data_IF_980591505477
#
_entry.id   IF_980591505477
#
_cell.length_a   1.000
_cell.length_b   1.000
_cell.length_c   1.000
_cell.angle_alpha   90.00
_cell.angle_beta   90.00
_cell.angle_gamma   90.00
#
_symmetry.space_group_name_H-M   'P 1'
#
loop_
_entity.id
_entity.type
_entity.pdbx_description
1 polymer ?
#
# COMPACT_ATOMS: atom_id res chain seq x y z
N UNK A 1 -24.14 -10.94 0.55
CA UNK A 1 -24.07 -10.80 -1.16
C UNK A 1 -25.63 -10.87 -1.80
N UNK A 2 -26.22 -12.27 -0.92
CA UNK A 2 -27.67 -13.02 -1.35
C UNK A 2 -29.12 -11.20 -0.89
N UNK A 3 -28.65 -10.44 -0.79
CA UNK A 3 -29.36 -9.00 0.23
C UNK A 3 -29.95 -8.88 -1.03
N UNK A 4 -31.22 -7.96 -1.61
CA UNK A 4 -31.47 -7.21 -2.41
C UNK A 4 -30.44 -5.77 -2.31
N UNK A 5 -30.20 -5.37 -3.73
CA UNK A 5 -29.34 -3.97 -3.58
C UNK A 5 -30.41 -3.22 -3.09
N UNK A 6 -30.96 -2.42 -2.82
CA UNK A 6 -31.64 -1.78 -2.04
C UNK A 6 -31.20 -1.91 -0.19
N UNK A 7 -31.26 -3.22 0.46
CA UNK A 7 -30.85 -3.45 1.68
C UNK A 7 -29.65 -3.28 1.43
N UNK A 8 -28.77 -3.78 0.52
CA UNK A 8 -27.45 -2.93 0.82
C UNK A 8 -26.60 -2.11 0.86
N UNK A 9 -27.68 -1.32 0.00
CA UNK A 9 -26.97 0.27 0.28
C UNK A 9 -27.86 1.04 2.16
N UNK A 10 -28.69 0.66 2.12
CA UNK A 10 -29.53 0.85 3.17
C UNK A 10 -28.47 0.64 4.52
N UNK A 11 -28.06 -0.33 4.35
CA UNK A 11 -27.24 -1.24 5.81
C UNK A 11 -25.77 -0.29 5.84
N UNK A 12 -25.31 0.34 4.61
CA UNK A 12 -24.28 1.03 5.13
C UNK A 12 -24.31 2.23 5.62
N UNK A 13 -25.71 3.26 5.47
CA UNK A 13 -26.25 4.40 5.58
C UNK A 13 -26.97 3.96 7.42
N UNK A 14 -27.47 2.57 7.56
CA UNK A 14 -27.93 2.34 8.91
C UNK A 14 -26.72 1.99 9.88
N UNK A 15 -25.42 1.64 9.20
CA UNK A 15 -24.12 1.76 10.52
C UNK A 15 -23.42 3.02 10.28
N UNK A 16 -23.67 3.77 9.57
CA UNK A 16 -23.15 5.15 9.95
C UNK A 16 -23.65 6.26 10.55
N UNK A 17 -25.15 5.49 10.44
CA UNK A 17 -26.36 6.43 12.01
C UNK A 17 -26.15 5.85 13.16
N UNK A 18 -26.29 4.63 13.44
CA UNK A 18 -25.21 3.54 14.66
C UNK A 18 -23.82 4.68 15.09
N UNK A 19 -22.83 5.05 14.20
CA UNK A 19 -21.74 5.70 14.53
C UNK A 19 -21.90 6.97 15.21
N UNK A 20 -22.71 7.77 14.19
CA UNK A 20 -22.97 8.90 14.67
C UNK A 20 -23.98 9.31 16.04
N UNK A 21 -24.45 8.11 16.07
CA UNK A 21 -25.09 7.97 17.71
C UNK A 21 -24.59 8.19 18.69
N UNK A 22 -23.59 7.50 18.64
CA UNK A 22 -21.92 7.42 19.64
C UNK A 22 -21.13 8.63 19.75
N UNK A 23 -21.14 9.04 18.48
CA UNK A 23 -20.59 10.28 18.95
C UNK A 23 -20.69 11.74 19.27
N UNK A 24 -22.11 12.04 18.23
CA UNK A 24 -23.02 12.77 18.92
C UNK A 24 -24.04 12.95 20.44
N UNK A 25 -24.40 11.48 20.81
CA UNK A 25 -25.64 11.12 21.93
C UNK A 25 -23.95 11.19 23.15
N UNK A 26 -23.25 10.16 22.83
CA UNK A 26 -23.19 9.89 24.28
C UNK A 26 -21.43 10.58 24.26
N UNK A 27 -21.43 11.20 22.91
CA UNK A 27 -19.73 12.15 23.00
C UNK A 27 -18.60 11.02 22.94
N UNK A 28 -18.99 10.55 22.21
CA UNK A 28 -17.35 9.13 22.15
C UNK A 28 -16.79 9.13 21.10
N UNK A 29 -15.23 8.98 20.81
CA UNK A 29 -14.61 8.70 20.00
C UNK A 29 -15.01 7.29 19.24
N UNK A 30 -15.62 7.12 18.05
CA UNK A 30 -15.91 5.78 17.35
C UNK A 30 -14.59 5.34 16.01
N UNK A 31 -14.65 4.38 16.37
CA UNK A 31 -13.50 3.57 15.66
C UNK A 31 -14.82 3.05 14.68
N UNK A 32 -14.78 2.80 13.06
CA UNK A 32 -15.97 2.72 12.27
C UNK A 32 -14.87 1.77 10.79
N UNK A 33 -14.88 0.49 11.10
CA UNK A 33 -14.65 -0.67 10.07
C UNK A 33 -15.63 -0.88 8.74
N UNK A 34 -15.22 -0.59 7.50
CA UNK A 34 -16.05 -0.58 6.56
C UNK A 34 -15.21 -1.90 5.75
N UNK A 35 -16.27 -3.06 5.30
CA UNK A 35 -15.72 -3.91 4.71
C UNK A 35 -16.41 -4.48 3.58
N UNK A 36 -16.59 -3.78 2.39
CA UNK A 36 -16.08 -2.98 1.60
C UNK A 36 -16.97 -1.92 0.67
N UNK A 37 -15.93 -1.11 0.37
CA UNK A 37 -17.13 0.46 0.44
C UNK A 37 -17.75 -0.31 -1.11
N UNK A 38 -16.77 -0.84 -2.12
CA UNK A 38 -17.22 -0.93 -2.87
C UNK A 38 -18.56 -1.71 -3.13
N UNK A 39 -19.29 -2.50 -2.44
CA UNK A 39 -20.09 -2.79 -2.42
C UNK A 39 -21.67 -2.18 -2.14
N UNK A 40 -21.49 -0.92 -1.26
CA UNK A 40 -22.02 0.07 -1.40
C UNK A 40 -22.37 0.82 -2.94
N UNK A 41 -21.35 1.12 -3.89
CA UNK A 41 -21.39 1.27 -5.05
C UNK A 41 -21.83 0.93 -5.88
N UNK A 42 -21.71 -1.15 -5.55
CA UNK A 42 -22.37 -1.91 -7.01
C UNK A 42 -23.76 -1.60 -6.23
N UNK A 43 -24.55 -1.52 -5.14
CA UNK A 43 -25.41 -1.95 -4.55
C UNK A 43 -26.49 -0.45 -5.58
N UNK A 44 -25.63 0.74 -5.20
CA UNK A 44 -25.94 1.83 -6.29
C UNK A 44 -26.37 1.89 -7.53
N UNK A 45 -25.46 1.02 -8.36
CA UNK A 45 -25.17 0.94 -9.71
C UNK A 45 -26.85 -0.19 -10.03
N UNK A 46 -27.39 -1.00 -9.47
CA UNK A 46 -27.78 -2.03 -9.57
C UNK A 46 -29.25 -1.29 -9.39
N UNK A 47 -29.20 -0.77 -8.60
CA UNK A 47 -30.75 -0.18 -8.34
C UNK A 47 -30.92 1.00 -9.65
N UNK A 48 -29.89 1.55 -9.85
CA UNK A 48 -29.96 2.91 -10.83
C UNK A 48 -30.35 2.17 -12.35
N UNK A 49 -29.99 0.85 -12.48
CA UNK A 49 -30.49 0.13 -13.95
C UNK A 49 -31.43 -0.89 -13.45
N UNK A 50 -32.00 -0.68 -12.21
CA UNK A 50 -33.38 -1.40 -12.07
C UNK A 50 -34.96 -0.17 -12.45
N UNK A 51 -34.21 1.14 -12.14
CA UNK A 51 -34.84 2.34 -12.16
C UNK A 51 -34.65 2.72 -14.00
N UNK A 52 -34.02 1.77 -14.69
CA UNK A 52 -33.80 2.52 -16.19
C UNK A 52 -33.15 3.60 -16.39
N UNK A 53 -32.32 4.08 -15.52
CA UNK A 53 -31.53 5.59 -15.61
C UNK A 53 -29.96 5.21 -16.53
N UNK A 54 -29.96 5.98 -17.43
CA UNK A 54 -29.05 5.78 -18.26
C UNK A 54 -27.59 5.49 -17.75
N UNK A 55 -26.75 4.07 -17.63
CA UNK A 55 -25.46 4.40 -16.81
C UNK A 55 -24.57 5.42 -17.69
N UNK A 56 -23.26 5.91 -16.50
CA UNK A 56 -22.68 6.70 -16.86
C UNK A 56 -21.56 5.43 -17.31
N UNK A 57 -20.02 6.23 -17.09
CA UNK A 57 -19.00 5.56 -17.63
C UNK A 57 -18.73 4.56 -16.88
N UNK A 58 -18.32 3.40 -17.61
CA UNK A 58 -18.11 1.98 -16.99
C UNK A 58 -19.39 1.30 -16.42
N UNK A 59 -20.43 1.75 -17.18
CA UNK A 59 -21.72 1.44 -16.32
C UNK A 59 -22.13 1.58 -14.73
N UNK A 60 -21.93 2.58 -14.34
CA UNK A 60 -21.91 3.06 -12.98
C UNK A 60 -22.96 4.03 -13.00
N UNK A 61 -23.95 4.47 -11.76
CA UNK A 61 -24.79 5.21 -11.64
C UNK A 61 -24.61 6.30 -11.83
N UNK A 62 -25.56 7.55 -13.19
CA UNK A 62 -24.79 9.12 -13.15
C UNK A 62 -24.60 9.43 -11.60
N UNK A 63 -25.30 8.96 -10.86
CA UNK A 63 -24.90 9.69 -9.09
C UNK A 63 -23.76 9.42 -8.28
N UNK A 64 -23.10 8.62 -8.92
CA UNK A 64 -21.97 7.84 -8.16
C UNK A 64 -21.11 8.44 -7.15
N UNK A 65 -20.69 10.15 -7.88
CA UNK A 65 -19.80 10.97 -6.84
C UNK A 65 -20.79 12.01 -5.65
N UNK A 66 -21.89 11.85 -5.69
CA UNK A 66 -23.02 12.28 -5.04
C UNK A 66 -22.96 11.12 -3.77
N UNK A 67 -23.70 10.14 -4.14
CA UNK A 67 -23.83 9.42 -3.39
C UNK A 67 -23.37 8.92 -2.11
N UNK A 68 -21.56 8.27 -2.48
CA UNK A 68 -20.72 8.46 -2.32
C UNK A 68 -20.07 9.41 -1.06
N UNK A 69 -20.04 11.30 -1.86
CA UNK A 69 -19.72 11.96 -0.82
C UNK A 69 -20.75 12.00 0.17
N UNK A 70 -21.69 12.23 -0.05
CA UNK A 70 -22.96 12.28 0.77
C UNK A 70 -22.84 11.09 2.07
N UNK A 71 -22.31 9.86 1.95
CA UNK A 71 -22.08 9.29 2.78
C UNK A 71 -20.24 9.50 3.50
N UNK A 72 -19.40 10.15 2.61
CA UNK A 72 -18.53 10.26 3.24
C UNK A 72 -18.00 11.01 4.03
N UNK A 73 -18.79 12.39 3.79
CA UNK A 73 -18.59 13.67 4.62
C UNK A 73 -19.50 13.39 6.00
N UNK A 74 -20.30 12.82 6.26
CA UNK A 74 -20.83 12.28 7.59
C UNK A 74 -19.73 11.79 8.64
N UNK A 75 -18.82 11.29 7.73
CA UNK A 75 -17.35 10.33 8.64
C UNK A 75 -16.34 11.84 9.17
N UNK A 76 -16.62 12.17 9.82
CA UNK A 76 -16.22 13.51 10.66
C UNK A 76 -16.10 13.66 12.13
N UNK A 77 -15.76 14.53 12.55
CA UNK A 77 -15.51 15.43 13.79
C UNK A 77 -15.92 16.11 14.47
N UNK A 78 -16.86 16.16 15.36
CA UNK A 78 -17.87 17.18 15.74
C UNK A 78 -17.04 17.56 17.18
N UNK A 79 -17.97 18.80 17.88
CA UNK A 79 -17.34 19.12 18.86
C UNK A 79 -17.83 18.44 20.33
N UNK A 80 -18.40 17.14 19.94
CA UNK A 80 -18.65 16.09 21.12
C UNK A 80 -18.10 15.13 20.81
N UNK A 81 -17.31 14.31 19.96
CA UNK A 81 -16.61 13.20 19.72
C UNK A 81 -16.46 13.36 17.96
N UNK A 82 -15.41 12.27 17.52
CA UNK A 82 -15.07 11.63 16.10
C UNK A 82 -15.42 10.59 15.53
N UNK A 83 -15.34 10.30 14.75
CA UNK A 83 -15.20 9.14 13.57
C UNK A 83 -14.03 8.89 12.62
N UNK A 84 -13.48 7.96 12.96
CA UNK A 84 -12.22 7.56 12.67
C UNK A 84 -12.66 6.04 11.71
N UNK A 85 -12.31 6.29 10.52
CA UNK A 85 -12.81 5.14 9.48
C UNK A 85 -11.52 3.98 8.99
N UNK A 86 -11.65 3.18 8.75
CA UNK A 86 -10.94 2.02 8.20
C UNK A 86 -11.66 1.82 7.20
N UNK A 87 -11.34 1.47 5.82
CA UNK A 87 -12.20 1.30 4.73
C UNK A 87 -11.63 0.45 3.90
N UNK A 88 -12.02 -0.83 3.54
CA UNK A 88 -11.57 -1.72 2.51
C UNK A 88 -11.79 -1.15 0.92
N UNK A 89 -11.13 -0.97 0.13
CA UNK A 89 -11.62 -0.43 -1.63
C UNK A 89 -11.10 -1.83 -2.15
N UNK A 90 -12.20 -2.21 -2.56
CA UNK A 90 -11.83 -3.45 -3.90
C UNK A 90 -12.08 -2.80 -5.14
N UNK A 91 -10.45 -2.52 -5.70
CA UNK A 91 -10.54 -2.10 -7.18
C UNK A 91 -10.44 -2.91 -8.01
N UNK A 92 -11.84 -2.79 -9.42
CA UNK A 92 -11.69 -4.09 -9.75
C UNK A 92 -10.57 -4.31 -11.29
N UNK A 93 -10.16 -5.24 -11.80
CA UNK A 93 -9.01 -5.63 -11.95
C UNK A 93 -7.47 -4.85 -12.17
N UNK A 94 -7.71 -4.61 -10.80
CA UNK A 94 -6.40 -3.75 -10.63
C UNK A 94 -6.15 -2.38 -11.30
N UNK A 95 -7.02 -1.37 -11.52
CA UNK A 95 -7.11 -0.54 -12.33
C UNK A 95 -7.82 1.12 -11.49
N UNK A 96 -6.83 1.41 -10.64
CA UNK A 96 -6.67 2.64 -9.83
C UNK A 96 -7.54 3.74 -10.32
N UNK A 97 -7.84 3.72 -11.54
CA UNK A 97 -8.53 5.02 -12.61
C UNK A 97 -10.18 4.59 -12.63
N UNK A 98 -10.41 3.50 -12.78
CA UNK A 98 -11.75 3.13 -12.12
C UNK A 98 -12.63 4.18 -11.45
N UNK A 99 -13.73 4.51 -11.62
CA UNK A 99 -14.41 5.33 -11.80
C UNK A 99 -14.88 5.30 -10.01
N UNK A 100 -15.05 4.04 -9.47
CA UNK A 100 -15.46 3.76 -7.96
C UNK A 100 -14.37 4.02 -7.14
N UNK A 101 -13.00 3.31 -7.60
CA UNK A 101 -12.08 3.65 -6.78
C UNK A 101 -11.69 5.42 -6.67
N UNK A 102 -11.53 5.93 -7.90
CA UNK A 102 -11.37 6.91 -7.91
C UNK A 102 -12.07 8.18 -7.70
N UNK A 103 -13.71 8.07 -7.08
CA UNK A 103 -14.57 8.99 -6.43
C UNK A 103 -14.20 8.28 -4.67
N UNK A 104 -14.05 7.56 -4.83
CA UNK A 104 -13.70 7.48 -3.35
C UNK A 104 -12.14 7.68 -2.45
N UNK A 105 -11.16 7.84 -3.64
CA UNK A 105 -10.37 8.40 -2.76
C UNK A 105 -10.06 9.59 -2.62
N UNK A 106 -10.79 10.40 -3.16
CA UNK A 106 -10.83 12.02 -3.33
C UNK A 106 -11.28 12.58 -1.60
N UNK A 107 -12.06 11.19 -1.04
CA UNK A 107 -12.23 11.37 0.74
C UNK A 107 -11.76 10.83 1.06
N UNK A 108 -10.61 10.38 1.35
CA UNK A 108 -9.66 9.93 1.84
C UNK A 108 -8.45 10.65 2.36
N UNK A 109 -8.32 10.64 3.34
CA UNK A 109 -6.69 11.58 4.56
C UNK A 109 -5.64 10.58 4.12
N UNK A 110 -5.83 9.06 3.86
CA UNK A 110 -4.61 8.44 3.80
C UNK A 110 -4.81 7.35 3.25
N UNK A 111 -4.22 6.45 2.44
CA UNK A 111 -4.69 4.94 1.24
C UNK A 111 -3.40 4.57 1.54
N UNK A 112 -3.13 3.31 1.54
CA UNK A 112 -2.67 1.84 1.76
C UNK A 112 -2.65 1.56 0.53
N UNK A 113 -2.06 1.34 -0.42
CA UNK A 113 -2.07 0.20 -1.59
C UNK A 113 -1.20 -1.03 -1.49
N UNK A 114 -2.20 -1.93 -1.88
CA UNK A 114 -1.17 -3.14 -1.79
C UNK A 114 -1.19 -3.78 -3.44
N UNK A 115 -0.01 -4.18 -3.26
CA UNK A 115 0.45 -4.71 -4.79
C UNK A 115 0.84 -5.93 -5.17
N UNK A 116 0.16 -6.46 -6.21
CA UNK A 116 0.32 -8.15 -6.46
C UNK A 116 1.79 -8.46 -6.99
N UNK A 117 2.38 -7.08 -7.68
CA UNK A 117 3.67 -7.41 -7.82
C UNK A 117 4.59 -7.31 -6.77
N UNK A 118 4.27 -6.75 -5.66
CA UNK A 118 5.30 -6.96 -4.57
C UNK A 118 4.78 -8.19 -3.97
N UNK A 119 3.65 -9.01 -3.40
CA UNK A 119 3.62 -10.17 -3.00
C UNK A 119 4.51 -10.95 -3.52
N UNK A 120 4.13 -11.01 -5.20
CA UNK A 120 4.92 -12.32 -5.55
C UNK A 120 6.38 -12.06 -5.88
N UNK A 121 7.25 -11.29 -5.16
CA UNK A 121 8.30 -11.04 -4.58
C UNK A 121 8.51 -11.50 -2.96
N UNK A 122 7.07 -12.38 -2.57
CA UNK A 122 7.47 -12.65 -1.44
C UNK A 122 7.45 -11.02 -0.14
N UNK A 123 7.10 -9.98 -0.38
CA UNK A 123 7.22 -9.48 0.79
C UNK A 123 5.73 -9.13 1.32
N UNK A 124 5.73 -9.10 1.93
CA UNK A 124 4.72 -9.09 3.20
C UNK A 124 4.73 -8.11 4.61
N UNK A 125 3.77 -6.96 4.52
CA UNK A 125 2.84 -6.71 4.05
C UNK A 125 3.00 -6.44 2.03
N UNK A 126 1.99 -6.52 1.70
CA UNK A 126 2.67 -6.19 0.35
C UNK A 126 1.97 -4.80 -0.51
N UNK A 127 2.64 -3.63 0.68
CA UNK A 127 2.37 -2.14 0.40
C UNK A 127 3.31 -1.73 -0.23
N UNK A 128 2.81 -1.01 -1.52
CA UNK A 128 3.53 -0.20 -2.24
C UNK A 128 3.50 0.96 -1.56
N UNK A 129 5.07 1.34 -0.94
CA UNK A 129 5.30 3.08 -0.77
C UNK A 129 4.93 4.04 -1.38
N UNK A 130 4.96 3.98 -2.57
CA UNK A 130 4.99 4.90 -3.48
C UNK A 130 3.84 5.61 -4.04
N UNK A 131 2.66 4.54 -3.85
CA UNK A 131 1.57 4.42 -4.56
C UNK A 131 0.91 4.94 -3.03
N UNK A 132 0.85 4.90 -2.06
CA UNK A 132 0.42 4.49 -0.46
C UNK A 132 0.65 6.35 -0.43
N UNK A 133 -0.06 7.30 0.08
CA UNK A 133 -0.16 8.65 0.67
C UNK A 133 -1.05 8.76 2.01
N UNK A 134 -0.63 9.75 2.35
CA UNK A 134 -1.17 10.20 3.49
C UNK A 134 -0.98 11.50 3.92
N UNK A 135 -2.19 12.20 4.15
CA UNK A 135 -2.36 13.91 3.85
C UNK A 135 -1.39 14.32 5.47
N UNK A 136 -1.40 13.47 6.68
CA UNK A 136 -1.28 13.84 7.65
C UNK A 136 0.85 13.97 7.88
N UNK A 137 0.91 13.55 6.50
CA UNK A 137 2.66 13.32 6.01
C UNK A 137 3.49 14.68 5.97
N UNK A 138 3.41 15.73 7.03
CA UNK A 138 3.44 16.79 6.72
C UNK A 138 4.60 17.12 8.35
N UNK A 139 5.62 18.18 8.00
CA UNK A 139 6.36 18.19 8.78
C UNK A 139 6.06 18.79 10.04
N UNK A 140 5.12 19.78 9.92
CA UNK A 140 4.06 20.53 11.22
C UNK A 140 3.29 19.14 12.31
N UNK A 141 2.87 18.19 11.30
CA UNK A 141 2.31 17.28 12.57
C UNK A 141 2.93 16.14 12.79
N UNK A 142 4.08 15.67 11.81
CA UNK A 142 4.91 14.39 12.28
C UNK A 142 6.20 14.75 12.73
N UNK A 143 6.93 15.50 12.52
CA UNK A 143 7.99 16.37 12.88
C UNK A 143 9.11 16.06 11.80
N UNK A 144 10.01 17.10 11.96
CA UNK A 144 11.15 16.82 11.18
C UNK A 144 11.73 15.54 10.34
N UNK A 145 12.18 15.19 11.55
CA UNK A 145 12.61 13.83 11.69
C UNK A 145 12.50 12.85 10.87
N UNK A 146 10.98 12.44 11.47
CA UNK A 146 10.03 11.28 10.51
C UNK A 146 9.71 11.92 9.08
N UNK A 147 9.31 13.22 8.94
CA UNK A 147 9.40 13.17 7.24
C UNK A 147 10.53 13.59 6.15
N UNK A 148 11.94 13.94 6.99
CA UNK A 148 13.25 13.85 6.09
C UNK A 148 13.06 11.95 5.80
N UNK A 149 12.93 11.10 6.76
CA UNK A 149 13.26 9.93 6.46
C UNK A 149 12.38 9.30 5.73
N UNK A 150 11.07 9.72 5.70
CA UNK A 150 9.72 8.85 4.80
C UNK A 150 9.88 9.27 3.96
N UNK A 151 10.69 10.66 3.33
CA UNK A 151 10.67 11.39 2.27
C UNK A 151 12.28 10.77 1.50
N UNK A 152 12.93 10.51 2.29
CA UNK A 152 14.22 9.95 1.84
C UNK A 152 14.12 8.23 1.36
N UNK A 153 13.26 8.08 1.89
CA UNK A 153 12.71 6.35 1.77
C UNK A 153 11.82 6.47 0.37
N UNK A 154 11.35 7.38 -0.12
CA UNK A 154 10.59 6.94 -1.14
C UNK A 154 11.63 7.39 -2.29
N UNK A 155 12.05 9.07 -2.22
CA UNK A 155 13.47 8.87 -2.91
C UNK A 155 14.17 7.61 -3.86
N UNK A 156 14.78 7.00 -2.32
CA UNK A 156 15.85 5.87 -3.15
C UNK A 156 14.88 4.81 -3.79
N UNK A 157 13.67 4.84 -3.50
CA UNK A 157 12.67 3.70 -4.14
C UNK A 157 12.28 4.22 -5.47
N UNK A 158 12.19 5.23 -5.56
CA UNK A 158 11.61 5.85 -6.60
C UNK A 158 12.77 6.11 -7.68
N UNK A 159 13.83 6.49 -7.81
CA UNK A 159 15.40 6.41 -7.86
C UNK A 159 15.60 4.71 -8.39
N UNK A 160 15.15 3.77 -7.60
CA UNK A 160 15.58 2.82 -8.07
C UNK A 160 14.36 2.26 -9.30
N UNK A 161 13.06 2.30 -9.11
CA UNK A 161 12.23 2.33 -10.16
C UNK A 161 12.50 2.60 -11.55
N UNK A 162 13.40 4.15 -10.89
CA UNK A 162 14.16 4.41 -12.68
C UNK A 162 15.43 3.55 -13.02
N UNK A 163 15.90 2.94 -12.40
CA UNK A 163 17.15 2.33 -12.59
C UNK A 163 16.49 0.93 -13.07
N UNK A 164 15.69 0.12 -12.74
CA UNK A 164 15.43 -0.78 -13.04
C UNK A 164 14.80 -0.76 -14.23
N UNK A 165 14.20 -0.10 -14.91
CA UNK A 165 13.62 0.34 -16.30
C UNK A 165 14.69 0.55 -17.04
N UNK A 166 15.97 1.19 -16.96
CA UNK A 166 17.30 1.36 -17.48
C UNK A 166 17.88 -0.12 -17.63
N UNK A 167 17.47 -1.03 -16.24
CA UNK A 167 18.53 -2.62 -16.06
C UNK A 167 18.16 -3.33 -17.43
N UNK A 168 16.81 -3.08 -17.21
CA UNK A 168 15.75 -4.07 -18.07
C UNK A 168 15.94 -3.69 -19.68
N UNK A 169 16.70 -2.53 -19.90
CA UNK A 169 16.69 -2.15 -21.43
C UNK A 169 17.71 -2.91 -21.67
N UNK A 170 19.13 -2.44 -20.69
CA UNK A 170 20.79 -2.29 -21.31
C UNK A 170 20.51 -4.30 -21.23
N UNK A 171 19.75 -5.15 -20.34
CA UNK A 171 19.59 -6.33 -20.10
C UNK A 171 19.13 -7.05 -21.98
N UNK A 172 18.04 -6.48 -22.14
CA UNK A 172 17.56 -6.71 -23.58
C UNK A 172 18.44 -6.61 -24.62
N UNK A 173 19.47 -5.74 -24.58
CA UNK A 173 20.26 -5.44 -25.86
C UNK A 173 21.58 -6.34 -25.63
N UNK A 174 21.84 -6.73 -24.71
CA UNK A 174 23.29 -7.78 -24.47
C UNK A 174 22.87 -9.27 -24.98
N UNK A 175 21.27 -9.61 -25.13
CA UNK A 175 21.24 -11.25 -25.59
C UNK A 175 20.20 -11.24 -26.31
N UNK A 176 20.46 -11.29 -28.18
CA UNK A 176 19.38 -11.42 -28.72
C UNK A 176 19.31 -12.66 -28.87
N UNK A 177 19.64 -13.79 -28.73
CA UNK A 177 19.96 -15.41 -29.62
C UNK A 177 19.66 -16.14 -27.91
N UNK A 178 18.63 -15.88 -26.85
CA UNK A 178 17.96 -17.29 -26.03
C UNK A 178 16.77 -17.10 -26.42
N UNK A 179 16.24 -18.06 -27.04
CA UNK A 179 14.82 -18.55 -27.63
C UNK A 179 15.42 -20.41 -26.43
N UNK A 180 14.90 -20.09 -25.32
CA UNK A 180 14.56 -21.77 -24.60
C UNK A 180 13.53 -20.99 -23.66
N UNK A 181 12.71 -22.27 -23.60
CA UNK A 181 11.14 -21.88 -22.54
C UNK A 181 11.45 -22.12 -21.31
N UNK A 182 12.34 -22.97 -20.83
CA UNK A 182 12.57 -23.98 -19.90
C UNK A 182 13.32 -23.20 -18.57
N UNK A 183 13.61 -22.80 -18.75
CA UNK A 183 14.47 -22.28 -17.47
C UNK A 183 14.65 -20.71 -17.25
N UNK A 184 13.60 -19.66 -16.81
CA UNK A 184 13.02 -18.43 -16.64
C UNK A 184 13.12 -17.83 -15.46
N UNK A 185 13.64 -18.67 -14.44
CA UNK A 185 14.08 -17.97 -12.68
C UNK A 185 15.18 -17.56 -13.41
N UNK A 186 15.98 -18.64 -13.52
CA UNK A 186 17.70 -18.09 -13.31
C UNK A 186 18.25 -17.23 -14.36
N UNK A 187 17.11 -16.98 -15.88
CA UNK A 187 17.74 -16.36 -16.88
C UNK A 187 17.10 -14.62 -16.22
N UNK A 188 15.99 -14.40 -15.10
CA UNK A 188 15.95 -13.20 -15.09
C UNK A 188 16.88 -12.89 -13.85
N UNK A 189 17.90 -13.66 -13.31
CA UNK A 189 18.42 -13.58 -12.17
C UNK A 189 19.92 -12.91 -12.63
N UNK A 190 20.21 -13.53 -13.85
CA UNK A 190 20.84 -13.46 -14.90
C UNK A 190 21.08 -11.88 -15.52
N UNK A 191 20.06 -11.85 -16.13
CA UNK A 191 19.73 -10.50 -16.78
C UNK A 191 20.14 -9.47 -15.84
N UNK A 192 19.16 -9.50 -14.42
CA UNK A 192 19.71 -8.45 -13.52
C UNK A 192 21.41 -8.24 -13.09
N UNK A 193 22.20 -9.34 -13.26
CA UNK A 193 23.21 -8.85 -12.93
C UNK A 193 24.26 -8.09 -13.73
N UNK A 194 24.05 -8.31 -15.36
CA UNK A 194 24.94 -7.72 -16.62
C UNK A 194 24.13 -6.82 -16.94
N UNK A 195 23.50 -5.93 -16.32
CA UNK A 195 23.19 -4.64 -16.53
C UNK A 195 23.35 -3.95 -15.46
N UNK A 196 23.87 -4.64 -14.41
CA UNK A 196 24.45 -3.64 -13.01
C UNK A 196 25.80 -3.43 -13.29
N UNK A 197 26.41 -3.78 -14.11
CA UNK A 197 27.78 -3.94 -14.20
C UNK A 197 27.69 -2.53 -15.23
N UNK A 198 26.67 -1.84 -16.03
CA UNK A 198 27.28 -0.68 -16.76
C UNK A 198 26.90 0.83 -15.86
N UNK A 199 26.32 0.31 -14.63
CA UNK A 199 26.07 1.63 -13.80
C UNK A 199 27.06 2.13 -13.25
N UNK A 200 26.89 3.33 -12.58
CA UNK A 200 27.58 4.15 -12.36
C UNK A 200 27.83 3.71 -10.43
N UNK A 201 29.39 3.56 -9.88
CA UNK A 201 29.43 3.09 -8.65
C UNK A 201 28.09 3.97 -7.74
N UNK A 202 27.74 5.00 -7.90
CA UNK A 202 26.77 5.71 -7.18
C UNK A 202 25.46 5.39 -7.41
N UNK A 203 24.89 4.68 -8.57
CA UNK A 203 23.43 3.60 -8.66
C UNK A 203 23.65 2.92 -8.22
N UNK A 204 25.00 1.69 -8.28
CA UNK A 204 25.02 0.34 -8.04
C UNK A 204 24.64 0.94 -5.85
N UNK A 205 25.08 1.55 -5.55
CA UNK A 205 24.75 2.07 -4.16
C UNK A 205 23.33 1.71 -4.20
N UNK A 206 23.02 2.77 -4.90
CA UNK A 206 21.52 3.48 -4.48
C UNK A 206 20.24 2.30 -5.17
N UNK A 207 21.14 1.45 -5.58
CA UNK A 207 20.19 -0.27 -5.94
C UNK A 207 20.35 -1.10 -4.82
N UNK A 208 22.14 -1.33 -4.11
CA UNK A 208 21.96 -1.53 -2.99
C UNK A 208 21.16 -1.75 -1.91
N UNK A 209 20.99 -0.47 -1.89
CA UNK A 209 20.14 0.51 -0.19
C UNK A 209 18.75 0.14 -0.73
N UNK A 210 17.91 0.34 -2.16
CA UNK A 210 16.91 0.52 -2.04
C UNK A 210 16.42 -1.42 -2.16
N UNK A 211 17.42 -2.04 -2.51
CA UNK A 211 16.80 -3.59 -2.22
C UNK A 211 16.65 -3.75 -0.91
N UNK A 212 17.49 -3.38 0.44
CA UNK A 212 17.54 -3.45 1.62
C UNK A 212 16.26 -3.10 1.83
N UNK A 213 16.19 -1.48 1.96
CA UNK A 213 14.92 -0.90 2.11
C UNK A 213 13.49 -1.87 1.41
N UNK A 214 13.29 -2.28 0.68
CA UNK A 214 12.32 -3.19 0.04
C UNK A 214 12.26 -4.42 1.02
N UNK A 215 13.32 -5.14 1.57
CA UNK A 215 13.49 -6.59 2.46
C UNK A 215 12.96 -6.08 3.79
N UNK A 216 13.71 -4.77 4.20
CA UNK A 216 13.24 -4.31 5.51
C UNK A 216 11.83 -3.83 5.89
N UNK A 217 10.95 -3.30 4.83
CA UNK A 217 9.58 -3.36 4.76
C UNK A 217 8.95 -4.37 5.01
N UNK A 218 9.27 -5.36 4.54
CA UNK A 218 8.70 -7.00 4.90
C UNK A 218 8.39 -6.82 6.20
N UNK A 219 7.63 -7.39 6.95
CA UNK A 219 7.66 -6.94 8.17
C UNK A 219 6.57 -8.81 8.86
N UNK A 220 7.00 -9.30 9.81
CA UNK A 220 6.24 -10.79 10.34
C UNK A 220 5.15 -10.15 10.84
N UNK A 221 3.82 -10.24 10.38
CA UNK A 221 2.83 -9.82 11.27
C UNK A 221 1.71 -11.18 11.44
N UNK A 222 0.99 -11.28 12.55
CA UNK A 222 0.00 -12.55 12.72
C UNK A 222 -0.73 -12.85 12.23
N UNK A 223 -1.42 -12.20 11.29
CA UNK A 223 -2.36 -12.88 10.43
C UNK A 223 -1.54 -13.35 9.26
N UNK A 224 -0.37 -12.66 8.74
CA UNK A 224 0.51 -13.75 7.82
C UNK A 224 1.09 -15.08 8.59
N UNK A 225 1.33 -15.20 9.49
CA UNK A 225 2.07 -16.08 10.00
C UNK A 225 1.87 -17.71 9.58
N UNK A 226 0.59 -17.68 9.38
CA UNK A 226 0.05 -19.32 8.50
C UNK A 226 0.95 -19.81 7.63
N UNK A 227 1.02 -18.09 6.32
CA UNK A 227 1.66 -18.09 4.68
C UNK A 227 3.31 -18.22 5.21
N UNK A 228 3.62 -17.36 5.82
CA UNK A 228 5.33 -17.00 6.11
C UNK A 228 6.12 -17.93 6.87
N UNK A 229 5.26 -18.37 7.69
CA UNK A 229 6.51 -19.62 8.91
C UNK A 229 6.61 -18.35 10.01
N UNK A 230 6.84 -17.56 10.01
CA UNK A 230 7.64 -16.43 11.19
C UNK A 230 6.20 -15.89 11.87
N UNK A 231 6.26 -16.05 13.18
CA UNK A 231 5.71 -15.49 14.19
C UNK A 231 5.17 -13.64 14.32
N UNK A 232 4.64 -13.70 14.57
CA UNK A 232 4.28 -11.85 14.06
C UNK A 232 4.82 -10.95 15.16
N UNK A 233 5.73 -10.27 15.46
CA UNK A 233 6.14 -9.38 15.89
C UNK A 233 5.58 -8.07 16.13
N UNK A 234 5.82 -6.68 16.90
CA UNK A 234 5.33 -5.48 16.95
C UNK A 234 6.08 -4.53 17.08
N UNK A 235 6.31 -4.40 16.09
CA UNK A 235 7.74 -3.17 15.69
C UNK A 235 6.89 -1.49 16.35
N UNK A 236 7.49 -0.57 16.94
CA UNK A 236 7.22 0.66 17.67
C UNK A 236 7.79 1.59 16.48
N UNK A 237 7.01 3.08 16.69
CA UNK A 237 7.15 4.05 15.27
C UNK A 237 8.54 4.15 15.62
N UNK A 238 8.81 4.37 16.86
CA UNK A 238 10.59 4.89 17.08
C UNK A 238 11.54 3.92 16.75
N UNK A 239 11.21 2.90 17.04
CA UNK A 239 12.12 1.38 15.79
C UNK A 239 12.43 1.54 14.81
N UNK A 240 10.58 1.63 13.61
CA UNK A 240 10.57 2.02 12.70
C UNK A 240 11.89 3.33 11.92
N UNK A 241 11.63 4.27 12.90
CA UNK A 241 12.16 5.63 12.09
C UNK A 241 13.94 5.57 12.42
N UNK A 242 14.43 4.63 13.46
CA UNK A 242 15.38 4.61 13.66
C UNK A 242 16.29 3.40 12.92
N UNK A 243 15.49 2.58 12.54
CA UNK A 243 15.52 1.43 11.36
C UNK A 243 16.02 2.18 10.32
N UNK A 244 15.46 3.16 9.87
CA UNK A 244 15.56 3.67 8.47
C UNK A 244 16.56 4.35 8.27
N UNK A 245 16.53 5.53 9.65
CA UNK A 245 17.26 6.26 9.85
C UNK A 245 18.96 5.87 9.30
N UNK A 246 19.27 4.61 9.85
CA UNK A 246 20.76 3.68 9.65
C UNK A 246 20.70 3.22 8.45
N UNK A 247 19.47 2.83 7.65
CA UNK A 247 19.92 2.01 6.63
C UNK A 247 20.35 3.15 5.85
N UNK A 248 19.44 4.43 5.16
CA UNK A 248 20.05 5.77 4.64
C UNK A 248 21.37 5.64 5.19
N UNK A 249 21.97 6.13 6.31
CA UNK A 249 22.61 6.63 6.42
C UNK A 249 24.00 5.66 6.38
N UNK A 250 23.25 4.39 5.60
CA UNK A 250 24.80 3.50 4.99
C UNK A 250 25.41 2.87 6.14
N UNK A 251 24.87 2.65 7.09
CA UNK A 251 25.61 1.78 8.50
C UNK A 251 25.82 0.18 8.29
N UNK A 252 24.75 -0.36 7.60
CA UNK A 252 24.88 -1.92 6.84
C UNK A 252 24.80 -2.14 5.29
N UNK A 253 26.01 -1.20 4.81
CA UNK A 253 25.91 -1.53 3.47
C UNK A 253 26.88 -2.28 3.19
N UNK A 254 27.39 -3.00 3.97
CA UNK A 254 28.61 -3.73 4.13
C UNK A 254 27.59 -5.42 4.25
N UNK A 255 26.53 -5.97 4.75
CA UNK A 255 25.56 -6.41 4.72
C UNK A 255 24.68 -7.07 3.33
N UNK A 256 24.75 -7.99 3.56
CA UNK A 256 23.73 -8.52 2.14
C UNK A 256 22.54 -8.44 2.74
N UNK A 257 21.36 -8.04 1.53
CA UNK A 257 20.45 -7.65 1.46
C UNK A 257 18.76 -8.95 2.05
N UNK A 258 19.53 -9.86 2.07
CA UNK A 258 18.88 -10.99 2.88
C UNK A 258 18.37 -11.25 4.22
N UNK A 259 19.66 -10.58 4.81
CA UNK A 259 19.61 -9.91 6.15
C UNK A 259 18.53 -9.07 6.96
N UNK A 260 17.75 -8.45 5.96
CA UNK A 260 16.88 -7.56 6.14
C UNK A 260 15.26 -8.18 5.71
N UNK A 261 15.28 -9.33 5.53
CA UNK A 261 13.90 -9.72 4.97
C UNK A 261 13.40 -10.69 6.41
N UNK A 262 12.00 -9.98 6.70
CA UNK A 262 11.14 -10.85 7.85
C UNK A 262 12.16 -10.47 8.96
N UNK A 263 12.65 -9.35 9.30
CA UNK A 263 12.97 -9.13 10.49
C UNK A 263 11.77 -8.04 11.42
N UNK A 264 11.66 -7.89 12.64
CA UNK A 264 11.08 -6.87 13.41
C UNK A 264 11.78 -5.34 13.29
N UNK A 265 13.07 -5.55 14.22
CA UNK A 265 13.71 -4.28 14.45
C UNK A 265 15.23 -4.41 13.76
N UNK A 266 15.90 -3.24 13.27
CA UNK A 266 17.00 -3.38 12.69
C UNK A 266 18.34 -3.97 13.66
N UNK A 267 18.08 -3.96 14.81
CA UNK A 267 18.83 -5.14 15.93
C UNK A 267 19.17 -6.20 16.05
N UNK A 268 17.75 -6.89 14.71
CA UNK A 268 18.09 -8.21 14.83
C UNK A 268 18.63 -8.33 13.33
N UNK A 269 19.07 -7.56 12.03
CA UNK A 269 19.70 -7.49 11.47
C UNK A 269 21.10 -8.46 11.01
N UNK A 270 21.90 -7.64 12.64
CA UNK A 270 23.08 -8.25 12.94
C UNK A 270 23.24 -9.27 13.22
N UNK A 271 23.02 -9.83 14.04
CA UNK A 271 22.84 -11.63 14.70
C UNK A 271 23.12 -12.40 13.95
N UNK A 272 21.88 -12.44 12.76
CA UNK A 272 21.77 -13.42 11.85
C UNK A 272 23.04 -13.67 10.44
N UNK A 273 23.80 -13.08 10.45
CA UNK A 273 25.31 -13.52 9.98
C UNK A 273 26.12 -14.12 10.99
N UNK A 274 26.27 -14.73 12.33
CA UNK A 274 26.90 -14.99 12.79
C UNK A 274 26.34 -16.55 12.97
N UNK A 275 25.60 -17.29 12.48
CA UNK A 275 25.38 -18.91 11.80
C UNK A 275 25.55 -19.11 10.64
#
# INVERSE_FOLDING_TARGET
MNEPPGARARVALTGLTVAEYFRDQEGQDVLLFIDNIFRFTQAGSEVSALLGRIPSAVGYQPTLATDMGTMQERITTTKKGSITSVQAIYVPADDLTDPAPATTFAHLDATTVLSRAIAELGIYPAVDPLDSTSRIMDPNIIGEEHYKIARGVQKILQDYKSLQDIIAILGKTLHPSARCPSICVWATYSKTISGMDELSEEDKLTVARARKIQRFLSQPFQVAEVFTGHAGKLVTMEQTISGFTEILAGKYDHLPEVAFYMVGDISEVAPILSI
#
